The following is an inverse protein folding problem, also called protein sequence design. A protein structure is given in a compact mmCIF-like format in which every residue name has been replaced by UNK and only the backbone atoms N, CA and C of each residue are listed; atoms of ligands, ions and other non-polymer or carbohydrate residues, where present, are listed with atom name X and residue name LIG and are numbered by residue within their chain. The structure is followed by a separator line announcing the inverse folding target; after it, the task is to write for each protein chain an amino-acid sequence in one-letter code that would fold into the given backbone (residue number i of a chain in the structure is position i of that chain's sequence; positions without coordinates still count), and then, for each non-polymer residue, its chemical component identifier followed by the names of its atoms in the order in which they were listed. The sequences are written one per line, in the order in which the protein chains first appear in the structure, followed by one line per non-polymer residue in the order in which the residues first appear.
data_IF_658121462944
#
_entry.id   IF_658121462944
#
_cell.length_a   1.000
_cell.length_b   1.000
_cell.length_c   1.000
_cell.angle_alpha   90.00
_cell.angle_beta   90.00
_cell.angle_gamma   90.00
#
_symmetry.space_group_name_H-M   'P 1'
#
loop_
_entity.id
_entity.type
_entity.pdbx_description
1 polymer ?
#
# COMPACT_ATOMS: atom_id res chain seq x y z
N UNK A 1 68.32 -36.87 -35.17
CA UNK A 1 68.21 -36.58 -33.99
C UNK A 1 67.38 -34.50 -34.12
N UNK A 2 67.18 -34.61 -33.06
CA UNK A 2 65.87 -33.55 -32.72
C UNK A 2 66.29 -32.00 -33.61
N UNK A 3 64.77 -31.15 -33.97
CA UNK A 3 64.76 -29.73 -33.86
C UNK A 3 63.41 -29.49 -34.45
N UNK A 4 62.85 -28.35 -34.01
CA UNK A 4 61.53 -27.77 -33.85
C UNK A 4 61.56 -26.90 -35.06
N UNK A 5 59.66 -27.05 -34.94
CA UNK A 5 59.03 -25.41 -35.56
C UNK A 5 59.40 -25.18 -36.22
N UNK A 6 58.59 -24.69 -37.61
CA UNK A 6 57.78 -23.83 -37.67
C UNK A 6 56.11 -24.09 -39.19
N UNK A 7 55.29 -24.24 -38.63
CA UNK A 7 53.78 -24.45 -39.17
C UNK A 7 53.34 -22.83 -39.39
N UNK A 8 52.61 -22.54 -40.56
CA UNK A 8 52.36 -21.41 -41.04
C UNK A 8 50.92 -21.75 -41.60
N UNK A 9 49.60 -21.22 -41.41
CA UNK A 9 48.16 -20.89 -42.14
C UNK A 9 47.71 -22.03 -41.57
N UNK A 10 46.13 -21.44 -41.85
CA UNK A 10 45.49 -19.83 -41.81
C UNK A 10 44.31 -19.31 -41.27
N UNK A 11 43.73 -17.91 -41.60
CA UNK A 11 42.70 -17.24 -41.25
C UNK A 11 41.09 -18.16 -41.03
N UNK A 12 40.40 -18.25 -39.97
CA UNK A 12 39.19 -18.35 -39.99
C UNK A 12 38.45 -17.40 -38.99
N UNK A 13 37.98 -16.14 -39.80
CA UNK A 13 36.61 -15.26 -39.17
C UNK A 13 35.54 -16.05 -38.99
N UNK A 14 35.48 -16.58 -37.53
CA UNK A 14 34.20 -16.98 -36.78
C UNK A 14 33.47 -15.18 -36.42
N UNK A 15 32.39 -14.95 -36.76
CA UNK A 15 31.84 -14.44 -36.99
C UNK A 15 30.62 -14.99 -35.71
N UNK A 16 31.44 -14.91 -34.40
CA UNK A 16 29.91 -14.92 -33.26
C UNK A 16 29.22 -13.85 -33.09
N UNK A 17 27.75 -14.08 -33.44
CA UNK A 17 26.98 -13.25 -33.44
C UNK A 17 26.76 -13.36 -31.76
N UNK A 18 26.44 -12.13 -31.11
CA UNK A 18 25.81 -12.26 -29.98
C UNK A 18 24.35 -12.75 -29.96
N UNK A 19 24.41 -13.94 -29.17
CA UNK A 19 23.01 -14.56 -28.55
C UNK A 19 22.83 -13.37 -27.61
N UNK A 20 21.64 -13.09 -27.64
CA UNK A 20 20.48 -12.08 -27.14
C UNK A 20 20.11 -13.05 -25.55
N UNK A 21 20.82 -12.40 -25.04
CA UNK A 21 20.16 -12.55 -23.53
C UNK A 21 19.02 -12.21 -23.25
N UNK A 22 18.08 -12.57 -23.59
CA UNK A 22 16.65 -12.50 -23.30
C UNK A 22 16.43 -11.48 -21.67
N UNK A 23 16.06 -10.15 -21.25
CA UNK A 23 16.49 -9.82 -20.12
C UNK A 23 15.50 -10.74 -19.52
N UNK A 24 16.28 -11.52 -18.16
CA UNK A 24 15.46 -11.63 -16.83
C UNK A 24 15.21 -10.16 -16.22
N UNK A 25 13.92 -10.08 -16.32
CA UNK A 25 13.52 -8.79 -15.42
C UNK A 25 14.01 -8.61 -14.17
N UNK A 26 14.79 -7.79 -14.06
CA UNK A 26 15.92 -7.03 -12.82
C UNK A 26 14.73 -7.07 -11.82
N UNK A 27 13.71 -8.30 -10.65
CA UNK A 27 13.42 -7.82 -9.68
C UNK A 27 13.86 -6.47 -8.91
N UNK A 28 13.98 -5.29 -8.65
CA UNK A 28 14.49 -4.54 -8.06
C UNK A 28 14.00 -4.83 -6.61
N UNK A 29 14.69 -5.14 -5.99
CA UNK A 29 14.80 -5.61 -4.18
C UNK A 29 14.63 -4.53 -3.72
N UNK A 30 13.99 -3.71 -4.11
CA UNK A 30 13.96 -2.17 -3.25
C UNK A 30 12.56 -2.04 -3.14
N UNK A 31 11.25 -3.05 -3.49
CA UNK A 31 10.19 -2.57 -3.41
C UNK A 31 9.36 -3.43 -2.35
N UNK A 32 10.15 -3.62 -1.10
CA UNK A 32 9.99 -4.12 0.00
C UNK A 32 10.23 -3.19 1.73
N UNK A 33 9.43 -2.37 1.24
CA UNK A 33 9.31 -1.35 2.76
C UNK A 33 8.43 -0.21 2.74
N UNK A 34 6.82 -0.56 1.45
CA UNK A 34 6.21 0.84 1.39
C UNK A 34 4.92 0.15 2.20
N UNK A 35 4.65 0.71 2.73
CA UNK A 35 2.70 0.41 3.46
C UNK A 35 2.10 0.58 2.51
N UNK A 36 1.78 0.43 1.04
CA UNK A 36 0.85 0.35 0.39
C UNK A 36 0.79 -0.75 -0.50
N UNK A 37 -0.65 -0.80 -0.86
CA UNK A 37 -0.89 -2.72 -1.27
C UNK A 37 -0.29 -2.28 -2.52
N UNK A 38 0.64 -3.16 -3.27
CA UNK A 38 1.19 -2.90 -4.53
C UNK A 38 -0.08 -3.11 -5.69
N UNK A 39 0.42 -1.80 -6.73
CA UNK A 39 -0.30 -1.17 -7.90
C UNK A 39 -1.27 -2.31 -8.45
N UNK A 40 -0.52 -3.21 -8.74
CA UNK A 40 -1.04 -4.64 -9.55
C UNK A 40 -1.54 -5.21 -8.81
N UNK A 41 -2.41 -5.02 -7.46
CA UNK A 41 -3.29 -5.67 -6.81
C UNK A 41 -4.82 -4.52 -6.58
N UNK A 42 -4.38 -3.24 -7.16
CA UNK A 42 -5.63 -2.13 -6.98
C UNK A 42 -6.99 -3.39 -7.92
N UNK A 43 -6.61 -3.95 -9.05
CA UNK A 43 -7.81 -4.08 -9.80
C UNK A 43 -9.05 -4.96 -8.98
N UNK A 44 -8.40 -5.73 -7.74
CA UNK A 44 -8.70 -6.41 -6.38
C UNK A 44 -10.21 -5.64 -6.10
N UNK A 45 -10.07 -4.30 -5.71
CA UNK A 45 -10.37 -3.08 -5.17
C UNK A 45 -11.84 -3.00 -6.29
N UNK A 46 -11.45 -2.97 -7.25
CA UNK A 46 -12.97 -2.67 -8.02
C UNK A 46 -14.05 -3.77 -8.07
N UNK A 47 -13.98 -4.69 -7.86
CA UNK A 47 -14.80 -5.91 -7.53
C UNK A 47 -15.14 -5.71 -6.17
N UNK A 48 -16.72 -5.40 -6.32
CA UNK A 48 -17.36 -5.61 -4.68
C UNK A 48 -17.10 -7.23 -4.15
N UNK A 49 -17.26 -7.38 -2.74
CA UNK A 49 -16.36 -8.32 -1.85
C UNK A 49 -17.47 -9.52 -2.27
N UNK A 50 -18.89 -9.20 -2.53
CA UNK A 50 -19.95 -10.17 -3.23
C UNK A 50 -19.95 -10.77 -4.82
N UNK A 51 -18.71 -10.28 -5.54
CA UNK A 51 -18.37 -10.91 -6.54
C UNK A 51 -16.96 -11.31 -6.25
N UNK A 52 -15.97 -11.43 -5.90
CA UNK A 52 -14.79 -12.06 -5.33
C UNK A 52 -14.78 -13.47 -5.53
N UNK A 53 -13.88 -14.00 -5.54
CA UNK A 53 -14.28 -15.63 -5.99
C UNK A 53 -13.59 -15.88 -4.77
N UNK A 54 -14.64 -17.12 -4.12
CA UNK A 54 -14.00 -18.21 -3.09
C UNK A 54 -12.65 -19.14 -3.08
N UNK A 55 -11.80 -18.01 -2.10
CA UNK A 55 -10.53 -18.38 -2.13
C UNK A 55 -10.22 -19.62 -0.87
N UNK A 56 -9.67 -20.54 -1.07
CA UNK A 56 -9.17 -21.81 -0.29
C UNK A 56 -7.77 -22.40 -0.60
N UNK A 57 -7.12 -23.74 0.10
CA UNK A 57 -5.89 -23.55 -0.07
C UNK A 57 -5.91 -24.17 -1.44
N UNK A 58 -4.52 -24.09 -1.99
CA UNK A 58 -4.70 -24.75 -3.42
C UNK A 58 -4.64 -23.50 -4.57
N UNK A 59 -5.68 -22.97 -4.45
CA UNK A 59 -5.81 -21.28 -5.02
C UNK A 59 -4.40 -20.59 -5.29
N UNK A 60 -4.63 -20.12 -6.69
CA UNK A 60 -3.55 -19.35 -6.69
C UNK A 60 -4.33 -17.95 -7.55
N UNK A 61 -3.84 -16.74 -7.76
CA UNK A 61 -3.88 -15.85 -8.22
C UNK A 61 -3.67 -14.40 -7.44
N UNK A 62 -3.98 -13.22 -8.17
CA UNK A 62 -4.23 -11.94 -7.99
C UNK A 62 -4.62 -11.73 -6.55
N UNK A 63 -5.93 -12.19 -6.55
CA UNK A 63 -6.28 -12.44 -5.12
C UNK A 63 -6.22 -12.54 -4.26
N UNK A 64 -5.54 -13.81 -4.11
CA UNK A 64 -4.71 -14.61 -3.02
C UNK A 64 -3.55 -13.48 -2.76
N UNK A 65 -2.97 -13.17 -3.50
CA UNK A 65 -1.75 -11.99 -3.45
C UNK A 65 -2.31 -10.89 -2.47
N UNK A 66 -3.67 -10.38 -2.98
CA UNK A 66 -4.38 -9.49 -1.87
C UNK A 66 -4.80 -9.83 -0.87
N UNK A 67 -5.08 -10.83 -0.77
CA UNK A 67 -5.54 -11.39 1.10
C UNK A 67 -4.29 -11.65 1.46
N UNK A 68 -3.33 -12.24 1.00
CA UNK A 68 -1.69 -12.04 1.81
C UNK A 68 -1.17 -10.72 2.32
N UNK A 69 -1.35 -9.92 1.61
CA UNK A 69 -0.62 -8.41 1.58
C UNK A 69 -1.42 -8.08 2.67
N UNK A 70 -2.97 -7.94 2.60
CA UNK A 70 -4.16 -7.15 3.48
C UNK A 70 -4.04 -8.04 5.07
N UNK A 71 -3.57 -9.35 5.07
CA UNK A 71 -3.03 -9.96 6.18
C UNK A 71 -2.02 -9.42 6.79
N UNK A 72 -0.81 -9.30 6.02
CA UNK A 72 0.38 -8.82 6.69
C UNK A 72 0.32 -7.28 7.22
N UNK A 73 -0.34 -6.50 6.39
CA UNK A 73 -0.90 -5.36 6.99
C UNK A 73 -1.83 -5.05 8.37
N UNK A 74 -2.15 -5.86 8.61
CA UNK A 74 -2.99 -6.07 9.85
C UNK A 74 -2.26 -6.80 10.97
N UNK A 75 -0.73 -7.23 10.29
CA UNK A 75 0.06 -8.32 11.82
C UNK A 75 -0.10 -9.53 11.51
N UNK A 76 -0.88 -10.45 10.90
CA UNK A 76 -1.01 -11.59 10.41
C UNK A 76 0.09 -11.77 8.94
N UNK A 77 1.09 -11.70 9.35
CA UNK A 77 2.65 -12.05 8.43
C UNK A 77 2.26 -13.20 7.57
N UNK A 78 2.35 -13.15 5.80
CA UNK A 78 2.30 -14.74 5.35
C UNK A 78 3.38 -13.63 4.13
N UNK A 79 4.02 -14.78 3.22
CA UNK A 79 4.36 -14.22 1.97
C UNK A 79 3.35 -14.30 1.45
N UNK A 80 3.45 -12.71 0.83
CA UNK A 80 2.74 -12.30 -0.33
C UNK A 80 2.59 -12.74 -2.20
N UNK A 81 3.03 -14.23 -1.78
CA UNK A 81 3.41 -14.91 -3.25
C UNK A 81 2.36 -15.62 -4.19
N UNK A 82 0.77 -15.26 -3.99
CA UNK A 82 -0.05 -15.44 -4.68
C UNK A 82 -0.88 -16.76 -4.42
N UNK A 83 0.08 -17.54 -3.44
CA UNK A 83 -0.16 -18.96 -3.71
C UNK A 83 -0.91 -19.53 -2.29
N UNK A 84 -2.46 -19.75 -2.08
CA UNK A 84 -2.67 -19.82 -1.00
C UNK A 84 -2.44 -21.15 -0.25
N UNK A 85 -1.28 -21.06 0.28
CA UNK A 85 -0.60 -22.60 0.76
C UNK A 85 -1.39 -22.97 2.78
N UNK A 86 -0.88 -23.88 3.19
CA UNK A 86 -0.89 -24.09 4.37
C UNK A 86 -0.95 -23.27 5.02
N UNK A 87 0.11 -22.26 5.03
CA UNK A 87 0.33 -20.91 6.10
C UNK A 87 -0.48 -20.06 6.16
N UNK A 88 -0.90 -19.58 4.63
CA UNK A 88 -2.00 -18.27 4.11
C UNK A 88 -3.53 -18.86 4.90
N UNK A 89 -3.48 -20.15 5.27
CA UNK A 89 -4.87 -20.91 5.43
C UNK A 89 -4.89 -20.51 6.88
N UNK A 90 -3.83 -21.10 7.74
CA UNK A 90 -3.91 -20.52 9.06
C UNK A 90 -3.83 -19.24 8.88
N UNK A 91 -3.21 -18.02 8.53
CA UNK A 91 -3.42 -16.67 8.75
C UNK A 91 -4.78 -16.35 8.51
N UNK A 92 -5.35 -16.71 7.48
CA UNK A 92 -6.75 -16.65 7.33
C UNK A 92 -7.35 -16.66 8.51
N UNK A 93 -7.32 -17.91 9.18
CA UNK A 93 -8.09 -18.45 10.19
C UNK A 93 -8.03 -17.38 11.39
N UNK A 94 -6.85 -17.12 11.75
CA UNK A 94 -6.03 -16.24 13.07
C UNK A 94 -7.18 -15.10 12.36
N UNK A 95 -7.02 -14.19 11.49
CA UNK A 95 -7.59 -13.21 11.00
C UNK A 95 -8.86 -13.04 11.45
N UNK A 96 -9.71 -14.42 10.91
CA UNK A 96 -11.09 -14.45 10.94
C UNK A 96 -11.57 -15.00 12.48
N UNK A 97 -10.92 -15.23 13.31
CA UNK A 97 -11.08 -15.48 14.66
C UNK A 97 -11.16 -14.19 15.28
N UNK A 98 -9.97 -13.40 15.27
CA UNK A 98 -9.98 -11.62 16.16
C UNK A 98 -10.96 -10.98 15.35
N UNK A 99 -11.76 -10.99 14.07
CA UNK A 99 -12.51 -10.21 13.46
C UNK A 99 -14.14 -11.26 14.10
N UNK A 100 -13.85 -11.90 14.50
CA UNK A 100 -15.42 -12.26 14.97
C UNK A 100 -16.00 -13.07 13.84
N UNK A 101 -15.60 -13.60 12.96
CA UNK A 101 -16.14 -14.26 11.51
C UNK A 101 -15.89 -16.01 11.69
N UNK A 102 -16.22 -16.86 11.29
CA UNK A 102 -16.33 -18.17 11.11
C UNK A 102 -15.23 -18.26 11.02
N UNK A 103 -14.09 -19.23 11.68
CA UNK A 103 -12.51 -19.40 11.71
C UNK A 103 -12.07 -20.58 10.75
N UNK A 104 -12.96 -20.95 9.70
CA UNK A 104 -12.83 -21.82 8.61
C UNK A 104 -11.98 -22.19 7.57
N UNK A 105 -11.07 -20.66 7.06
CA UNK A 105 -9.84 -20.59 6.75
C UNK A 105 -10.28 -20.90 5.31
N UNK A 106 -11.62 -19.85 4.80
CA UNK A 106 -11.73 -20.11 3.96
C UNK A 106 -11.99 -18.52 3.36
N UNK A 107 -11.78 -17.68 2.66
CA UNK A 107 -12.34 -16.16 1.95
C UNK A 107 -13.39 -16.43 1.40
N UNK A 108 -14.63 -16.30 2.19
CA UNK A 108 -15.77 -15.97 1.19
C UNK A 108 -16.28 -14.74 1.33
N UNK A 109 -17.44 -14.24 1.69
CA UNK A 109 -18.02 -13.20 1.14
C UNK A 109 -17.94 -12.56 2.43
N UNK A 110 -18.16 -12.91 3.89
CA UNK A 110 -17.67 -12.33 4.71
C UNK A 110 -16.37 -11.85 5.42
N UNK A 111 -15.06 -12.86 4.59
CA UNK A 111 -14.29 -12.77 4.93
C UNK A 111 -13.78 -11.53 3.93
N UNK A 112 -14.26 -11.17 2.75
CA UNK A 112 -13.87 -10.31 1.95
C UNK A 112 -14.27 -9.16 2.62
N UNK A 113 -15.07 -9.03 2.99
CA UNK A 113 -15.90 -7.94 3.52
C UNK A 113 -14.88 -6.88 4.35
N UNK A 114 -14.27 -7.82 5.10
CA UNK A 114 -13.66 -7.58 6.02
C UNK A 114 -12.31 -7.16 5.98
N UNK A 115 -11.75 -7.93 5.20
CA UNK A 115 -10.56 -7.43 4.11
C UNK A 115 -10.49 -6.13 3.94
N UNK A 116 -11.62 -5.77 2.77
CA UNK A 116 -11.52 -4.67 2.50
C UNK A 116 -12.16 -3.61 3.23
N UNK A 117 -12.35 -3.97 4.23
CA UNK A 117 -13.23 -2.81 5.12
C UNK A 117 -11.94 -2.18 6.07
N UNK A 118 -11.05 -3.10 6.07
CA UNK A 118 -9.47 -3.17 7.05
C UNK A 118 -8.81 -2.05 5.74
N UNK A 119 -8.87 -2.47 4.56
CA UNK A 119 -7.98 -1.89 3.51
C UNK A 119 -8.61 -0.41 2.96
N UNK A 120 -9.38 0.20 3.34
CA UNK A 120 -10.32 1.23 2.98
C UNK A 120 -9.74 1.60 4.67
N UNK A 121 -9.81 0.99 5.39
CA UNK A 121 -9.25 1.90 6.94
C UNK A 121 -7.75 2.40 7.13
N UNK A 122 -7.28 1.62 6.39
CA UNK A 122 -5.60 1.55 5.96
C UNK A 122 -5.61 2.73 5.61
N UNK A 123 -6.37 3.43 4.39
CA UNK A 123 -6.20 4.37 3.44
C UNK A 123 -6.18 5.79 3.96
N UNK A 124 -5.00 6.29 4.40
CA UNK A 124 -5.11 7.92 5.07
C UNK A 124 -5.55 8.72 3.71
N UNK A 125 -7.40 8.95 4.86
CA UNK A 125 -8.34 10.06 3.79
C UNK A 125 -8.03 11.72 4.26
N UNK A 126 -8.20 12.69 3.44
CA UNK A 126 -8.51 13.87 4.21
C UNK A 126 -9.83 13.48 5.03
N UNK A 127 -10.72 13.08 4.77
CA UNK A 127 -11.98 12.82 6.02
C UNK A 127 -11.38 12.25 7.06
N UNK A 128 -10.37 11.05 7.15
CA UNK A 128 -9.65 10.92 8.34
C UNK A 128 -8.61 11.93 8.90
N UNK A 129 -7.89 12.79 8.02
CA UNK A 129 -6.95 13.80 8.67
C UNK A 129 -7.92 14.97 9.42
N UNK A 130 -9.45 15.23 8.40
CA UNK A 130 -10.22 16.22 9.34
C UNK A 130 -10.31 15.68 10.64
N UNK A 131 -11.22 14.29 11.16
CA UNK A 131 -10.75 13.72 11.80
C UNK A 131 -10.30 13.70 13.08
N UNK A 132 -8.85 13.39 12.76
CA UNK A 132 -7.59 14.05 13.19
C UNK A 132 -7.64 14.79 14.43
N UNK A 133 -7.99 15.74 13.06
CA UNK A 133 -8.20 17.77 14.01
C UNK A 133 -8.50 17.43 14.69
N UNK A 134 -10.08 17.18 14.34
CA UNK A 134 -10.89 17.92 15.71
C UNK A 134 -11.22 16.77 16.53
N UNK A 135 -10.82 15.42 16.98
CA UNK A 135 -10.51 14.61 18.20
C UNK A 135 -9.03 15.33 18.40
N UNK A 136 -8.26 16.14 18.18
CA UNK A 136 -6.87 16.45 18.25
C UNK A 136 -6.78 18.06 19.30
N UNK A 137 -7.56 18.59 18.32
CA UNK A 137 -7.68 19.96 18.52
C UNK A 137 -8.38 20.23 19.81
N UNK A 138 -9.64 19.62 19.63
CA UNK A 138 -10.64 19.46 20.66
C UNK A 138 -11.56 20.48 20.88
N UNK A 139 -11.52 21.51 19.46
CA UNK A 139 -12.35 22.85 19.50
C UNK A 139 -13.41 22.76 18.73
N UNK A 140 -14.72 23.49 19.33
CA UNK A 140 -16.13 23.29 18.13
C UNK A 140 -16.13 24.55 17.68
N UNK A 141 -15.41 25.76 17.66
CA UNK A 141 -14.98 26.73 17.07
C UNK A 141 -14.30 26.44 15.63
N UNK A 142 -13.43 25.27 15.37
CA UNK A 142 -12.90 25.26 14.06
C UNK A 142 -13.55 23.99 13.07
N UNK A 143 -13.70 24.70 12.35
CA UNK A 143 -13.82 23.62 10.81
C UNK A 143 -12.64 23.95 10.17
N UNK A 144 -13.01 22.49 9.60
CA UNK A 144 -11.19 21.97 8.94
C UNK A 144 -11.67 21.79 7.87
N UNK A 145 -10.93 22.28 6.89
CA UNK A 145 -11.44 21.69 4.96
C UNK A 145 -10.12 21.14 4.42
N UNK A 146 -10.03 20.44 3.89
CA UNK A 146 -8.83 19.87 2.99
C UNK A 146 -8.98 20.02 1.37
N UNK A 147 -7.78 20.42 0.43
CA UNK A 147 -7.63 20.73 -0.56
C UNK A 147 -7.51 18.97 -1.03
N UNK A 148 -7.62 17.97 -0.66
CA UNK A 148 -7.65 16.76 -1.28
C UNK A 148 -6.07 16.57 -1.86
N UNK A 149 -5.23 16.61 -1.72
CA UNK A 149 -3.91 16.76 -2.10
C UNK A 149 -2.71 15.71 -0.66
N UNK A 150 -2.52 14.87 -1.00
CA UNK A 150 -2.12 14.24 -0.19
C UNK A 150 -0.79 14.61 -0.15
N UNK A 151 0.10 14.82 0.80
CA UNK A 151 2.01 15.42 0.62
C UNK A 151 2.33 14.00 1.66
N UNK A 152 3.67 14.09 1.42
CA UNK A 152 4.93 13.08 2.22
C UNK A 152 6.00 13.92 2.53
N UNK A 153 6.29 13.81 3.56
CA UNK A 153 7.34 14.67 4.32
C UNK A 153 8.65 14.00 3.95
N UNK A 154 9.79 14.05 4.26
CA UNK A 154 11.31 13.72 4.38
C UNK A 154 11.48 12.28 4.17
N UNK A 155 10.83 11.96 5.08
CA UNK A 155 10.55 10.55 5.99
C UNK A 155 9.74 9.67 5.26
N UNK A 156 8.94 10.24 4.32
CA UNK A 156 8.01 9.38 3.74
C UNK A 156 6.29 9.19 4.24
N UNK A 157 6.54 10.06 5.27
CA UNK A 157 5.40 9.89 6.06
C UNK A 157 4.19 11.09 5.39
N UNK A 158 2.58 9.95 5.07
CA UNK A 158 1.82 10.68 4.44
C UNK A 158 0.99 12.14 5.38
N UNK A 159 0.30 13.35 4.76
CA UNK A 159 -0.37 13.86 5.49
C UNK A 159 -0.68 15.26 3.98
N UNK A 160 -2.10 15.44 5.21
CA UNK A 160 -3.11 16.34 4.05
C UNK A 160 -2.76 17.85 5.21
N UNK A 161 -2.75 18.64 4.66
CA UNK A 161 -2.65 20.19 4.87
C UNK A 161 -4.01 20.59 4.97
N UNK A 162 -4.58 20.52 6.12
CA UNK A 162 -5.93 21.26 6.18
C UNK A 162 -6.02 23.03 6.59
N UNK A 163 -7.05 23.60 6.69
CA UNK A 163 -7.48 25.22 6.03
C UNK A 163 -8.33 24.94 7.57
N UNK A 164 -8.20 25.81 8.66
CA UNK A 164 -8.81 25.94 9.82
C UNK A 164 -9.49 27.00 9.60
N UNK A 165 -10.80 26.77 9.85
CA UNK A 165 -11.64 28.36 9.77
C UNK A 165 -12.63 28.63 11.44
N UNK A 166 -12.72 29.37 12.21
CA UNK A 166 -13.80 30.19 13.25
C UNK A 166 -15.14 30.34 12.62
N UNK A 167 -15.75 29.64 13.05
CA UNK A 167 -16.85 29.30 13.35
C UNK A 167 -17.46 30.92 13.61
N UNK A 168 -17.49 30.97 14.66
CA UNK A 168 -18.07 32.67 15.15
C UNK A 168 -17.44 33.68 14.92
N UNK A 169 -16.11 34.08 13.71
CA UNK A 169 -15.61 34.51 13.23
C UNK A 169 -16.16 35.31 11.38
N UNK A 170 -16.47 33.48 10.93
CA UNK A 170 -17.62 33.60 9.79
C UNK A 170 -18.80 34.08 9.91
N UNK A 171 -19.54 33.99 11.48
CA UNK A 171 -21.04 34.37 11.94
C UNK A 171 -20.91 35.97 11.83
N UNK A 172 -19.42 36.67 12.10
CA UNK A 172 -19.28 37.78 12.66
C UNK A 172 -18.86 38.66 11.47
N UNK A 173 -18.92 38.15 10.12
CA UNK A 173 -18.73 38.69 8.79
C UNK A 173 -17.19 38.43 8.39
N UNK A 174 -16.39 37.82 8.95
CA UNK A 174 -14.67 37.73 8.68
C UNK A 174 -14.18 36.25 7.78
N UNK A 175 -13.14 36.61 7.26
CA UNK A 175 -13.03 35.36 6.40
C UNK A 175 -12.63 33.87 7.32
N UNK A 176 -12.98 34.13 8.57
CA UNK A 176 -12.88 33.11 9.56
C UNK A 176 -11.33 32.06 9.67
N UNK A 177 -10.46 32.39 8.43
CA UNK A 177 -9.13 31.53 8.73
C UNK A 177 -8.28 31.84 10.15
N UNK A 178 -8.28 30.74 10.70
CA UNK A 178 -7.33 30.55 11.59
C UNK A 178 -5.91 30.32 11.37
N UNK A 179 -5.78 29.08 10.53
CA UNK A 179 -4.44 28.89 10.25
C UNK A 179 -4.36 27.84 8.89
N UNK A 180 -3.46 27.08 9.24
CA UNK A 180 -3.47 25.65 8.76
C UNK A 180 -2.43 24.84 8.90
N UNK A 181 -3.09 23.04 9.25
CA UNK A 181 -2.54 22.14 9.80
C UNK A 181 -1.83 20.90 8.97
N UNK A 182 -0.65 20.64 9.27
CA UNK A 182 -0.95 19.51 8.07
C UNK A 182 -1.04 18.34 9.31
N UNK A 183 -1.86 17.33 9.12
CA UNK A 183 -2.02 16.30 9.72
C UNK A 183 -1.95 15.05 9.01
N UNK A 184 -1.07 14.04 10.12
CA UNK A 184 -0.11 13.06 9.35
C UNK A 184 -1.11 11.65 9.51
N UNK A 185 -0.65 10.74 8.68
CA UNK A 185 -1.37 9.25 8.73
C UNK A 185 -1.15 8.49 10.50
N UNK A 186 -0.03 8.92 10.44
CA UNK A 186 -0.03 8.52 12.30
C UNK A 186 -1.21 9.21 13.54
N UNK A 187 -1.67 10.24 12.84
CA UNK A 187 -2.73 11.19 13.65
C UNK A 187 -2.13 12.35 14.81
N UNK A 188 -0.60 12.58 14.10
CA UNK A 188 0.44 13.74 14.49
C UNK A 188 -0.98 14.95 13.69
N UNK A 189 -0.28 15.65 14.54
CA UNK A 189 -1.43 17.37 14.22
C UNK A 189 -0.39 18.60 13.97
N UNK A 190 0.16 18.93 13.34
CA UNK A 190 0.99 20.18 13.33
C UNK A 190 0.72 21.48 12.76
N UNK A 191 0.62 22.55 13.23
CA UNK A 191 0.57 23.80 12.96
C UNK A 191 1.32 24.33 11.60
N UNK A 192 0.90 24.27 10.54
CA UNK A 192 1.80 24.38 9.16
C UNK A 192 2.28 26.02 9.79
N UNK A 193 3.75 26.22 9.49
CA UNK A 193 4.58 27.33 9.42
C UNK A 193 4.06 28.10 8.06
N UNK A 194 3.76 29.67 8.91
CA UNK A 194 3.05 30.27 7.42
C UNK A 194 4.47 30.47 6.31
N UNK A 195 5.02 30.07 5.13
CA UNK A 195 6.29 30.17 4.64
C UNK A 195 6.40 32.06 4.42
N UNK A 196 7.32 32.76 5.48
CA UNK A 196 7.27 34.31 5.03
C UNK A 196 7.91 34.85 3.41
#
# INVERSE_FOLDING_TARGET
MKKKWFALLPAIALVTAPVSFQTAAAYDEQSALTSELPPDLEPVLQIAPEHQPVLRTGEAGLEVAFVQATLTQTGFETVSDGFFGPHTEQKVREFQAENGLAADGVVGIETWTKLFSVHEQNEFTPEQAISFAEKKLNNDDLVFSSNGVEYKDLEGTAYYSLKAQSKKWMEDGGTGTVGFYNVYEDGTVMEAESLK
#
